data_IF_464631913190
#
_entry.id   IF_464631913190
#
_cell.length_a   1.000
_cell.length_b   1.000
_cell.length_c   1.000
_cell.angle_alpha   90.00
_cell.angle_beta   90.00
_cell.angle_gamma   90.00
#
_symmetry.space_group_name_H-M   'P 1'
#
loop_
_entity.id
_entity.type
_entity.pdbx_description
1 polymer ?
#
# COMPACT_ATOMS: atom_id res chain seq x y z
N UNK A 1 -7.01 -0.38 2.71
CA UNK A 1 -6.45 -0.73 3.99
C UNK A 1 -6.68 0.45 5.05
N UNK A 2 -7.18 1.44 4.66
CA UNK A 2 -7.69 2.60 5.72
C UNK A 2 -6.18 2.69 6.81
N UNK A 3 -4.95 2.93 6.53
CA UNK A 3 -3.49 3.59 6.80
C UNK A 3 -3.71 4.64 6.64
N UNK A 4 -4.21 5.55 6.09
CA UNK A 4 -3.94 7.09 5.49
C UNK A 4 -4.93 7.68 5.17
N UNK A 5 -4.99 8.73 5.21
CA UNK A 5 -6.30 10.12 5.15
C UNK A 5 -6.36 10.11 3.62
N UNK A 6 -5.40 10.28 2.97
CA UNK A 6 -5.04 10.31 1.39
C UNK A 6 -4.78 12.00 1.33
N UNK A 7 -4.53 12.92 2.14
CA UNK A 7 -3.73 14.13 2.35
C UNK A 7 -2.28 14.32 2.93
N UNK A 8 -1.88 13.14 3.30
CA UNK A 8 -0.75 13.18 3.68
C UNK A 8 0.50 13.79 2.50
N UNK A 9 1.08 14.39 2.84
CA UNK A 9 2.56 14.63 1.72
C UNK A 9 3.35 13.09 1.47
N UNK A 10 4.45 13.25 0.58
CA UNK A 10 5.44 12.04 0.73
C UNK A 10 6.22 12.07 1.86
N UNK A 11 6.61 13.05 2.60
CA UNK A 11 7.75 12.87 3.39
C UNK A 11 7.14 12.49 5.34
N UNK A 12 5.54 12.94 4.52
CA UNK A 12 4.76 12.20 6.00
C UNK A 12 4.56 10.75 5.90
N UNK A 13 4.15 10.33 4.50
CA UNK A 13 4.29 8.64 4.02
C UNK A 13 5.05 7.81 4.11
N UNK A 14 6.44 8.18 3.84
CA UNK A 14 7.81 7.90 3.73
C UNK A 14 8.15 7.65 5.34
N UNK A 15 7.87 8.93 6.35
CA UNK A 15 8.11 8.63 7.76
C UNK A 15 7.31 7.88 8.25
N UNK A 16 6.56 7.17 8.50
CA UNK A 16 4.96 6.85 8.97
C UNK A 16 5.46 5.49 8.46
N UNK A 17 5.99 5.08 7.06
CA UNK A 17 6.62 3.63 6.64
C UNK A 17 7.76 3.20 7.57
N UNK A 18 8.78 4.07 7.49
CA UNK A 18 10.03 3.82 8.09
C UNK A 18 9.98 3.89 9.54
N UNK A 19 9.49 4.54 10.06
CA UNK A 19 9.48 4.50 11.78
C UNK A 19 8.65 2.78 12.45
N UNK A 20 7.84 2.38 11.23
CA UNK A 20 7.56 0.79 11.83
C UNK A 20 8.38 -0.64 11.32
N UNK A 21 9.41 -0.37 10.82
CA UNK A 21 9.84 -1.41 10.77
C UNK A 21 11.46 -1.36 11.03
N UNK A 22 12.14 -2.19 11.08
CA UNK A 22 13.86 -2.00 10.98
C UNK A 22 14.17 -1.02 9.78
N UNK A 23 15.41 -0.20 10.36
CA UNK A 23 16.11 0.27 9.43
C UNK A 23 16.95 -1.11 8.42
N UNK A 24 16.27 -1.00 7.66
CA UNK A 24 17.21 -2.44 6.56
C UNK A 24 16.54 -1.89 5.30
N UNK A 25 17.34 -1.58 4.08
CA UNK A 25 17.20 -1.03 3.30
C UNK A 25 16.49 -2.57 1.84
N UNK A 26 16.97 -3.82 2.51
CA UNK A 26 16.75 -4.70 1.95
C UNK A 26 14.63 -4.97 1.65
N UNK A 27 14.60 -5.21 2.99
CA UNK A 27 13.27 -5.31 3.95
C UNK A 27 12.00 -3.80 3.29
N UNK A 28 12.99 -2.57 2.90
CA UNK A 28 12.51 -1.32 2.13
C UNK A 28 11.51 -1.65 0.88
N UNK A 29 13.08 -2.36 0.23
CA UNK A 29 13.02 -2.89 -1.03
C UNK A 29 11.99 -3.60 -1.35
N UNK A 30 12.24 -5.23 -0.75
CA UNK A 30 11.03 -5.95 -0.46
C UNK A 30 9.46 -5.24 -0.74
N UNK A 31 8.96 -4.83 0.68
CA UNK A 31 7.93 -4.14 0.28
C UNK A 31 7.74 -3.26 -0.41
N UNK A 32 8.27 -2.27 -1.05
CA UNK A 32 8.34 -1.11 -2.47
C UNK A 32 7.88 -2.02 -3.28
N UNK A 33 8.49 -3.26 -3.59
CA UNK A 33 8.42 -4.61 -4.84
C UNK A 33 6.68 -4.87 -4.63
N UNK A 34 5.97 -5.24 -3.51
CA UNK A 34 4.94 -5.80 -2.74
C UNK A 34 4.31 -4.16 -2.92
N UNK A 35 4.21 -3.29 -2.72
CA UNK A 35 3.30 -2.21 -2.76
C UNK A 35 3.08 -1.79 -4.09
N UNK A 36 4.06 -2.07 -5.03
CA UNK A 36 3.95 -1.62 -6.75
C UNK A 36 3.32 -2.57 -7.52
N UNK A 37 3.73 -3.85 -7.39
CA UNK A 37 3.37 -5.16 -7.72
C UNK A 37 1.75 -5.39 -7.46
N UNK A 38 1.17 -4.74 -6.36
CA UNK A 38 -0.22 -5.21 -5.64
C UNK A 38 -0.97 -3.88 -6.35
N UNK A 39 -0.44 -2.47 -6.67
CA UNK A 39 -1.21 -1.63 -7.16
C UNK A 39 -1.03 -1.61 -8.85
N UNK A 40 -0.13 -2.09 -9.40
CA UNK A 40 0.14 -2.48 -10.66
C UNK A 40 -1.21 -3.46 -10.96
N UNK A 41 -0.92 -4.61 -10.31
CA UNK A 41 -2.01 -5.90 -10.74
C UNK A 41 -3.49 -5.96 -10.37
N UNK A 42 -3.74 -5.24 -9.19
CA UNK A 42 -5.04 -5.39 -8.16
C UNK A 42 -5.69 -3.95 -8.19
N UNK A 43 -4.66 -3.10 -6.89
CA UNK A 43 -4.91 -1.98 -6.71
C UNK A 43 -4.91 -0.77 -7.84
N UNK A 44 -5.16 -0.89 -8.77
CA UNK A 44 -4.96 -0.20 -9.94
C UNK A 44 -6.06 1.10 -9.42
N UNK A 45 -5.88 2.13 -10.78
CA UNK A 45 -6.98 3.36 -10.45
C UNK A 45 -8.39 2.87 -10.72
N UNK A 46 -8.42 2.00 -11.69
CA UNK A 46 -9.75 1.35 -11.61
C UNK A 46 -9.71 -0.24 -11.05
N UNK A 47 -9.93 -0.85 -9.72
CA UNK A 47 -9.05 -1.78 -9.15
C UNK A 47 -9.88 -2.87 -9.72
N UNK A 48 -9.58 -3.78 -9.64
CA UNK A 48 -9.33 -5.14 -9.66
C UNK A 48 -9.54 -6.27 -8.52
N UNK A 49 -10.66 -6.18 -7.87
CA UNK A 49 -10.42 -6.77 -6.41
C UNK A 49 -10.54 -8.46 -6.49
N UNK A 50 -11.10 -8.94 -7.51
CA UNK A 50 -11.28 -10.43 -8.21
C UNK A 50 -9.76 -10.88 -8.05
N UNK A 51 -9.55 -11.93 -6.78
CA UNK A 51 -7.81 -12.64 -6.88
C UNK A 51 -7.30 -11.97 -6.32
N UNK A 52 -7.55 -10.46 -5.93
CA UNK A 52 -6.23 -9.40 -4.75
C UNK A 52 -6.26 -10.57 -3.61
N UNK A 53 -4.74 -10.49 -2.75
CA UNK A 53 -4.36 -10.96 -2.27
C UNK A 53 -4.45 -10.46 -0.83
N UNK A 54 -5.42 -8.99 -1.27
CA UNK A 54 -5.39 -8.30 0.17
C UNK A 54 -7.52 -8.05 0.13
N UNK A 55 -8.29 -9.21 -0.54
CA UNK A 55 -9.52 -8.85 -0.83
C UNK A 55 -10.36 -8.76 0.53
N UNK A 56 -10.03 -10.00 0.95
CA UNK A 56 -11.01 -10.12 2.67
C UNK A 56 -10.10 -9.35 3.50
N UNK A 57 -9.28 -8.76 3.41
CA UNK A 57 -9.03 -7.55 4.79
C UNK A 57 -9.27 -6.14 4.15
N UNK A 58 -9.75 -5.70 2.94
CA UNK A 58 -9.79 -4.74 2.07
C UNK A 58 -11.43 -3.93 2.70
N UNK A 59 -11.46 -3.11 3.22
CA UNK A 59 -12.22 -2.35 3.54
C UNK A 59 -12.89 -1.52 2.10
N UNK A 60 -12.38 -1.86 1.30
CA UNK A 60 -12.63 -1.36 -0.41
C UNK A 60 -12.96 0.23 -0.20
N UNK A 61 -12.28 1.30 0.33
CA UNK A 61 -13.02 2.70 0.39
C UNK A 61 -12.45 3.18 -0.79
N UNK A 62 -13.43 4.27 -0.91
CA UNK A 62 -13.30 5.12 -2.63
C UNK A 62 -12.99 4.03 -3.86
N UNK A 63 -13.66 2.85 -3.76
CA UNK A 63 -14.25 2.05 -4.84
C UNK A 63 -15.58 2.22 -4.88
N UNK A 64 -16.05 3.19 -5.75
CA UNK A 64 -17.05 3.39 -6.44
C UNK A 64 -17.72 2.16 -8.13
#
# INVERSE_FOLDING_TARGET
>A
MGLIRGDESYEELQRFFMRRLPADASLFNDYHAQIVGLAKDHCRARPVCTACPLDDLCPKQGIQ
#
